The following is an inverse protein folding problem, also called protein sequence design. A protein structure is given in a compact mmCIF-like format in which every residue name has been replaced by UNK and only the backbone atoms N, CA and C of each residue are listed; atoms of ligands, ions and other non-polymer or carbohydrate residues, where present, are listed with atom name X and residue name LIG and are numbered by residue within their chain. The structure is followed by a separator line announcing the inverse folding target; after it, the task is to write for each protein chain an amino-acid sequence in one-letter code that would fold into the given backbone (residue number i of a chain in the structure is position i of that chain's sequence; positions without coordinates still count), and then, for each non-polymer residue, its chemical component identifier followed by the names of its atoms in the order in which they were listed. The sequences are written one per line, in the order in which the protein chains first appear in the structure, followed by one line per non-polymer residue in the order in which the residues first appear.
data_IF_365462719956
#
_entry.id   IF_365462719956
#
_cell.length_a   1.000
_cell.length_b   1.000
_cell.length_c   1.000
_cell.angle_alpha   90.00
_cell.angle_beta   90.00
_cell.angle_gamma   90.00
#
_symmetry.space_group_name_H-M   'P 1'
#
loop_
_entity.id
_entity.type
_entity.pdbx_description
1 polymer ?
#
# COMPACT_ATOMS: atom_id res chain seq x y z
N UNK A 1 -12.82 10.37 -14.28
CA UNK A 1 -12.19 9.57 -12.95
C UNK A 1 -13.05 8.54 -12.53
N UNK A 2 -12.85 7.86 -12.24
CA UNK A 2 -13.60 6.20 -11.69
C UNK A 2 -14.05 6.89 -10.23
N UNK A 3 -15.05 7.13 -9.59
CA UNK A 3 -15.93 7.45 -8.51
C UNK A 3 -15.59 5.57 -7.40
N UNK A 4 -14.40 5.66 -6.56
CA UNK A 4 -14.52 4.60 -5.82
C UNK A 4 -15.90 4.90 -4.41
N UNK A 5 -16.35 3.66 -4.17
CA UNK A 5 -17.51 3.39 -2.83
C UNK A 5 -17.12 2.85 -2.16
N UNK A 6 -16.17 3.96 -1.23
CA UNK A 6 -15.28 3.42 0.14
C UNK A 6 -16.44 3.45 1.39
N UNK A 7 -16.47 2.01 1.89
CA UNK A 7 -16.90 1.56 3.12
C UNK A 7 -16.15 2.88 4.69
N UNK A 8 -17.45 3.95 5.12
CA UNK A 8 -16.88 4.64 6.04
C UNK A 8 -17.05 4.66 7.68
N UNK A 9 -17.32 2.95 8.03
CA UNK A 9 -17.01 2.40 8.44
C UNK A 9 -15.46 1.45 9.06
N UNK A 10 -15.39 1.55 10.46
CA UNK A 10 -14.54 1.10 10.81
C UNK A 10 -14.42 -0.98 10.04
N UNK A 11 -13.85 -1.24 8.86
CA UNK A 11 -14.02 -2.61 8.55
C UNK A 11 -13.10 -3.98 8.51
N UNK A 12 -12.15 -3.74 9.34
CA UNK A 12 -10.76 -3.95 9.18
C UNK A 12 -11.02 -5.29 10.39
N UNK A 13 -10.63 -6.28 10.07
CA UNK A 13 -10.46 -7.50 10.85
C UNK A 13 -9.44 -7.35 12.32
N UNK A 14 -8.74 -6.13 12.85
CA UNK A 14 -8.17 -6.29 13.85
C UNK A 14 -8.90 -4.94 14.52
N UNK A 15 -8.05 -4.35 16.15
CA UNK A 15 -8.99 -3.66 16.50
C UNK A 15 -8.07 -2.25 16.16
N UNK A 16 -9.37 -1.21 16.13
CA UNK A 16 -8.59 0.10 15.74
C UNK A 16 -7.47 0.87 16.97
N UNK A 17 -6.25 1.43 16.96
CA UNK A 17 -5.42 1.85 17.51
C UNK A 17 -5.97 3.18 18.21
N UNK A 18 -5.56 3.51 19.22
CA UNK A 18 -5.72 4.76 19.92
C UNK A 18 -4.39 6.02 19.59
N UNK A 19 -3.62 5.41 19.52
CA UNK A 19 -2.50 6.20 19.08
C UNK A 19 -2.09 6.74 17.81
N UNK A 20 -3.01 6.18 16.53
CA UNK A 20 -2.74 6.68 15.30
C UNK A 20 -4.36 7.18 14.73
N UNK A 21 -3.78 8.12 14.32
CA UNK A 21 -5.05 8.74 12.95
C UNK A 21 -5.19 8.00 12.19
N UNK A 22 -6.41 7.52 11.51
CA UNK A 22 -6.93 6.50 10.21
C UNK A 22 -8.00 7.49 9.29
N UNK A 23 -7.61 7.39 8.21
CA UNK A 23 -8.67 8.25 7.01
C UNK A 23 -8.75 7.10 5.66
N UNK A 24 -9.44 6.69 5.47
CA UNK A 24 -9.34 6.42 3.91
C UNK A 24 -9.28 7.49 2.95
N UNK A 25 -8.29 6.86 2.06
CA UNK A 25 -7.53 8.10 1.04
C UNK A 25 -7.64 7.46 -0.24
N UNK A 26 -7.64 8.13 -1.75
CA UNK A 26 -7.53 7.25 -3.18
C UNK A 26 -6.18 8.22 -3.87
N UNK A 27 -5.72 7.82 -4.74
CA UNK A 27 -4.36 7.90 -5.26
C UNK A 27 -4.98 6.80 -7.09
N UNK A 28 -3.84 7.83 -7.67
CA UNK A 28 -4.31 6.85 -9.31
C UNK A 28 -2.51 6.61 -9.37
N UNK A 29 -2.57 5.41 -10.54
CA UNK A 29 -1.86 5.25 -10.94
C UNK A 29 -1.12 5.84 -12.57
N UNK A 30 -0.12 5.02 -12.61
CA UNK A 30 -0.03 6.04 -14.46
C UNK A 30 -1.11 5.69 -15.38
N UNK A 31 -1.85 4.26 -15.27
CA UNK A 31 -3.08 3.96 -16.02
C UNK A 31 -4.05 4.41 -16.29
N UNK A 32 -4.27 5.55 -15.13
CA UNK A 32 -5.74 6.08 -14.84
C UNK A 32 -6.40 5.22 -13.72
N UNK A 33 -6.10 4.00 -13.36
CA UNK A 33 -6.70 3.31 -12.06
C UNK A 33 -6.75 3.97 -11.18
N UNK A 34 -8.02 4.23 -10.11
CA UNK A 34 -8.18 4.54 -8.68
C UNK A 34 -8.01 3.58 -7.72
N UNK A 35 -6.85 3.80 -6.67
CA UNK A 35 -6.15 3.33 -5.67
C UNK A 35 -7.22 3.64 -4.57
N UNK A 36 -7.68 2.37 -3.29
CA UNK A 36 -7.94 3.10 -2.46
C UNK A 36 -6.83 2.34 -1.45
N UNK A 37 -7.07 3.44 -0.02
CA UNK A 37 -5.32 2.80 0.68
C UNK A 37 -6.51 3.46 2.24
N UNK A 38 -5.98 2.97 3.36
CA UNK A 38 -6.01 3.28 4.23
C UNK A 38 -4.96 4.04 5.15
N UNK A 39 -5.09 5.11 5.16
CA UNK A 39 -4.05 5.98 5.38
C UNK A 39 -4.02 6.33 7.29
N UNK A 40 -2.71 5.61 7.91
CA UNK A 40 -2.53 5.96 9.70
C UNK A 40 -1.71 7.07 9.84
N UNK A 41 -1.49 8.16 10.35
CA UNK A 41 -0.78 8.78 11.06
C UNK A 41 -0.30 8.80 12.43
N UNK A 42 0.21 8.37 13.00
CA UNK A 42 0.78 8.81 14.58
C UNK A 42 0.37 10.42 15.11
N UNK A 43 -0.23 10.03 15.96
CA UNK A 43 -0.98 11.05 16.85
C UNK A 43 0.58 12.35 17.69
N UNK A 44 1.03 11.50 17.62
CA UNK A 44 2.31 11.78 19.22
C UNK A 44 3.91 12.51 18.36
N UNK A 45 4.01 12.51 17.12
CA UNK A 45 5.00 12.66 16.84
C UNK A 45 4.85 14.21 15.62
N UNK A 46 5.54 14.92 15.91
CA UNK A 46 5.73 16.57 15.20
C UNK A 46 6.88 16.52 14.22
N UNK A 47 6.69 17.25 13.42
CA UNK A 47 7.84 17.33 12.10
C UNK A 47 7.68 16.22 10.72
N UNK A 48 8.69 15.93 10.21
CA UNK A 48 8.30 15.52 8.91
C UNK A 48 8.67 13.66 9.24
N UNK A 49 7.77 12.62 8.75
CA UNK A 49 7.74 11.65 9.05
C UNK A 49 7.84 10.60 8.00
N UNK A 50 9.23 9.84 8.58
CA UNK A 50 9.31 8.52 7.39
C UNK A 50 7.85 7.97 7.18
N UNK A 51 8.00 7.14 5.94
CA UNK A 51 6.83 6.73 5.18
C UNK A 51 7.06 5.36 5.20
N UNK A 52 5.94 4.65 4.55
CA UNK A 52 5.81 3.15 4.69
C UNK A 52 4.42 2.72 3.67
N UNK A 53 4.46 2.86 2.64
CA UNK A 53 3.61 2.00 1.87
C UNK A 53 3.43 0.72 1.88
N UNK A 54 2.53 0.15 2.20
CA UNK A 54 2.47 -1.60 2.42
C UNK A 54 1.33 -1.73 1.51
N UNK A 55 1.25 -3.00 0.80
CA UNK A 55 -0.16 -3.75 -0.09
C UNK A 55 0.34 -5.20 0.96
N UNK A 56 -0.83 -6.04 0.93
CA UNK A 56 -1.15 -7.33 1.36
C UNK A 56 -0.87 -8.59 0.12
N UNK A 57 -0.52 -9.70 0.59
CA UNK A 57 -0.19 -10.87 -0.60
C UNK A 57 -1.22 -10.86 -1.97
N UNK A 58 -1.16 -12.03 -2.86
CA UNK A 58 -2.37 -11.47 -3.75
C UNK A 58 -3.58 -11.79 -3.24
N UNK A 59 -4.49 -11.65 -3.41
CA UNK A 59 -6.03 -11.73 -2.84
C UNK A 59 -6.19 -11.15 -2.24
N UNK A 60 -5.26 -10.96 -1.22
CA UNK A 60 -5.86 -10.03 0.15
C UNK A 60 -5.66 -8.54 -0.02
N UNK A 61 -7.08 -7.99 0.60
CA UNK A 61 -7.04 -7.20 1.12
C UNK A 61 -6.82 -5.98 2.17
N UNK A 62 -6.57 -4.63 1.84
CA UNK A 62 -6.00 -3.99 2.88
C UNK A 62 -6.64 -3.92 4.17
N UNK A 63 -7.87 -4.26 4.63
CA UNK A 63 -8.67 -4.89 5.93
C UNK A 63 -8.35 -5.29 6.79
N UNK A 64 -7.17 -6.51 5.91
CA UNK A 64 -6.54 -7.54 6.67
C UNK A 64 -5.11 -7.43 7.01
N UNK A 65 -4.25 -8.17 6.53
CA UNK A 65 -2.86 -8.08 7.47
C UNK A 65 -1.81 -7.14 6.89
N UNK A 66 -2.25 -6.35 5.68
CA UNK A 66 -1.22 -5.35 4.80
C UNK A 66 -1.79 -3.91 6.21
N UNK A 67 -3.48 -3.97 6.46
CA UNK A 67 -3.68 -2.88 6.98
C UNK A 67 -3.21 -2.93 8.77
N UNK A 68 -3.14 -4.14 9.19
CA UNK A 68 -2.72 -4.49 10.70
C UNK A 68 -1.26 -4.10 10.52
N UNK A 69 0.11 -4.28 9.45
CA UNK A 69 0.80 -3.96 9.07
C UNK A 69 1.34 -2.34 9.83
N UNK A 70 0.71 -1.80 8.63
CA UNK A 70 0.72 0.06 8.33
C UNK A 70 0.13 -0.06 9.91
N UNK A 71 -1.04 -0.31 10.64
CA UNK A 71 -1.43 0.41 11.77
C UNK A 71 -0.36 0.57 12.69
N UNK A 72 0.45 -0.68 13.03
CA UNK A 72 1.33 -1.11 13.86
C UNK A 72 2.99 -0.39 13.65
N UNK A 73 2.99 -0.34 12.50
CA UNK A 73 4.22 0.60 12.14
C UNK A 73 4.56 2.35 11.90
N UNK A 74 2.49 2.39 12.12
CA UNK A 74 1.91 3.95 12.77
C UNK A 74 2.13 4.19 14.65
N UNK A 75 2.05 2.95 14.77
CA UNK A 75 2.58 3.19 16.01
C UNK A 75 3.75 3.37 16.57
N UNK A 76 4.37 3.19 15.93
CA UNK A 76 6.35 3.06 16.00
C UNK A 76 6.83 4.76 15.32
N UNK A 77 6.14 5.52 14.69
CA UNK A 77 6.28 6.89 14.68
C UNK A 77 6.19 6.96 12.91
N UNK A 78 5.89 6.22 11.74
CA UNK A 78 5.75 6.61 10.41
C UNK A 78 4.46 6.78 9.93
N UNK A 79 4.33 7.34 9.17
CA UNK A 79 3.18 7.51 8.44
C UNK A 79 3.12 6.68 7.43
N UNK A 80 2.37 6.16 7.62
CA UNK A 80 1.93 4.67 6.58
C UNK A 80 0.61 4.80 5.62
N UNK A 81 0.57 3.98 4.40
CA UNK A 81 -1.13 3.51 4.16
C UNK A 81 -0.92 2.02 3.68
N UNK A 82 -1.45 1.17 4.10
CA UNK A 82 -2.38 0.05 3.40
C UNK A 82 -3.04 0.44 2.35
N UNK A 83 -2.73 -0.33 0.83
CA UNK A 83 -3.45 -0.06 -0.37
C UNK A 83 -3.80 -1.30 -0.62
N UNK A 84 -5.13 -1.41 -1.05
CA UNK A 84 -5.60 -2.35 -2.19
C UNK A 84 -4.74 -2.32 -3.75
N UNK A 85 -4.56 -3.22 -4.18
CA UNK A 85 -3.69 -3.03 -5.72
C UNK A 85 -4.73 -3.09 -6.78
N UNK A 86 -4.43 -2.60 -7.88
CA UNK A 86 -5.71 -2.71 -9.13
C UNK A 86 -6.32 -3.73 -9.09
N UNK A 87 -7.24 -4.10 -9.11
CA UNK A 87 -8.19 -4.63 -9.64
C UNK A 87 -8.80 -5.67 -8.52
N UNK A 88 -8.50 -4.87 -7.43
CA UNK A 88 -8.66 -6.05 -6.19
C UNK A 88 -9.21 -4.98 -4.86
N UNK A 89 -10.37 -5.36 -4.10
CA UNK A 89 -10.82 -4.76 -3.05
C UNK A 89 -11.68 -3.61 -3.47
N UNK A 90 -11.17 -2.64 -2.49
CA UNK A 90 -12.07 -0.89 -3.21
C UNK A 90 -11.61 -0.42 -4.04
N UNK A 91 -10.10 -0.47 -4.96
CA UNK A 91 -9.79 -0.45 -5.47
C UNK A 91 -10.31 -0.62 -7.12
N UNK A 92 -10.13 0.64 -8.26
CA UNK A 92 -10.90 0.68 -9.22
C UNK A 92 -10.23 -0.72 -10.08
N UNK A 93 -10.20 -0.65 -11.62
CA UNK A 93 -9.98 -1.15 -12.64
C UNK A 93 -11.30 -2.65 -13.00
N UNK A 94 -11.11 -2.89 -14.55
CA UNK A 94 -11.74 -4.03 -14.68
C UNK A 94 -10.87 -4.87 -16.27
N UNK A 95 -10.62 -6.39 -15.93
CA UNK A 95 -11.68 -7.00 -15.12
C UNK A 95 -11.18 -6.67 -13.75
N UNK A 96 -12.03 -8.07 -12.62
CA UNK A 96 -11.91 -7.41 -11.24
C UNK A 96 -11.14 -8.78 -11.08
N UNK A 97 -10.32 -9.08 -9.75
CA UNK A 97 -9.37 -9.77 -9.37
C UNK A 97 -8.30 -10.56 -10.29
N UNK A 98 -7.65 -9.97 -10.95
CA UNK A 98 -6.64 -10.16 -12.00
C UNK A 98 -5.41 -9.49 -10.93
N UNK A 99 -4.28 -10.32 -11.72
CA UNK A 99 -2.87 -10.02 -11.30
C UNK A 99 -2.10 -9.43 -12.66
N UNK A 100 -1.68 -7.91 -12.72
CA UNK A 100 -0.85 -8.05 -13.54
C UNK A 100 0.49 -7.53 -12.94
N UNK A 101 1.71 -7.89 -13.09
CA UNK A 101 2.60 -7.68 -12.24
C UNK A 101 3.32 -6.04 -12.71
N UNK A 102 3.29 -5.84 -14.01
CA UNK A 102 3.49 -4.25 -14.73
C UNK A 102 2.22 -3.46 -13.67
N UNK A 103 1.37 -3.67 -13.82
CA UNK A 103 0.46 -2.81 -13.46
C UNK A 103 0.52 -2.52 -11.49
N UNK A 104 0.55 -4.10 -11.04
CA UNK A 104 0.91 -3.58 -9.32
C UNK A 104 2.06 -3.25 -9.12
N UNK A 105 3.16 -3.46 -9.81
CA UNK A 105 4.34 -3.20 -9.81
C UNK A 105 4.46 -1.54 -9.64
N UNK A 106 3.41 -1.09 -10.40
CA UNK A 106 3.45 0.25 -10.87
C UNK A 106 2.43 0.93 -9.55
N UNK A 107 1.48 0.20 -9.01
CA UNK A 107 0.36 1.29 -7.92
C UNK A 107 1.78 1.42 -7.12
N UNK A 108 2.93 0.11 -6.60
CA UNK A 108 3.79 0.89 -5.47
C UNK A 108 4.23 2.44 -5.71
N UNK A 109 5.00 2.27 -7.20
CA UNK A 109 5.18 3.76 -7.31
C UNK A 109 4.51 4.91 -7.13
N UNK A 110 2.87 4.51 -8.17
CA UNK A 110 1.92 5.27 -7.21
C UNK A 110 1.62 5.88 -5.50
N UNK A 111 1.53 4.74 -5.25
CA UNK A 111 1.38 4.68 -3.55
C UNK A 111 2.85 5.61 -2.88
N UNK A 112 4.23 5.35 -3.94
CA UNK A 112 5.29 6.28 -3.09
C UNK A 112 5.08 7.80 -3.53
N UNK A 113 4.11 8.06 -4.93
CA UNK A 113 4.52 8.71 -5.53
C UNK A 113 2.99 10.35 -4.59
N UNK A 114 2.25 9.68 -4.17
CA UNK A 114 1.13 10.32 -3.22
C UNK A 114 1.36 10.68 -2.36
N UNK A 115 2.37 9.30 -1.41
CA UNK A 115 3.13 10.29 0.20
C UNK A 115 3.74 11.39 -0.10
N UNK A 116 4.35 11.36 -1.34
CA UNK A 116 6.42 11.71 -1.64
C UNK A 116 5.60 13.45 -1.32
N UNK A 117 4.17 13.57 -2.08
CA UNK A 117 3.37 15.38 -1.72
C UNK A 117 2.79 15.73 -0.56
N UNK A 118 2.89 14.47 0.53
CA UNK A 118 2.37 14.96 1.48
C UNK A 118 2.84 16.15 2.84
N UNK A 119 2.25 17.12 3.22
CA UNK A 119 2.79 18.06 3.69
C UNK A 119 4.06 17.41 4.92
N UNK A 120 3.32 16.35 5.96
CA UNK A 120 4.33 16.11 6.80
C UNK A 120 5.33 14.97 6.60
N UNK A 121 5.75 14.50 5.29
CA UNK A 121 6.45 13.15 4.81
C UNK A 121 7.96 14.03 4.41
N UNK A 122 8.60 13.24 4.74
CA UNK A 122 10.12 13.32 4.79
C UNK A 122 10.32 12.53 3.64
N UNK A 123 10.22 13.13 2.66
CA UNK A 123 10.64 12.39 1.17
C UNK A 123 12.25 11.48 0.55
N UNK A 124 12.95 12.22 1.62
CA UNK A 124 14.33 10.67 1.61
C UNK A 124 14.25 9.15 2.47
N UNK A 125 13.10 9.50 3.05
CA UNK A 125 12.57 8.66 4.16
C UNK A 125 11.34 7.40 3.78
N UNK A 126 10.97 6.97 2.67
CA UNK A 126 9.99 6.75 1.58
C UNK A 126 10.68 4.86 1.92
N UNK A 127 9.70 4.31 2.19
CA UNK A 127 9.78 2.54 2.12
C UNK A 127 8.64 1.98 1.80
N UNK A 128 8.96 0.92 1.50
CA UNK A 128 7.79 -0.25 0.81
C UNK A 128 7.65 -1.50 1.82
N UNK A 129 6.60 -1.82 1.99
CA UNK A 129 6.33 -3.15 2.58
C UNK A 129 5.66 -4.23 1.65
N UNK A 130 5.98 -5.26 1.08
CA UNK A 130 5.00 -5.86 0.40
C UNK A 130 5.21 -7.40 0.35
N UNK A 131 3.87 -8.40 0.30
CA UNK A 131 4.25 -10.10 -0.03
C UNK A 131 4.52 -9.69 -1.31
N UNK A 132 5.34 -10.64 -2.03
CA UNK A 132 5.50 -10.80 -3.11
C UNK A 132 6.78 -10.03 -3.85
N UNK A 133 6.81 -10.54 -5.46
CA UNK A 133 8.03 -9.97 -6.24
C UNK A 133 7.66 -8.38 -6.64
N UNK A 134 6.52 -8.04 -6.59
CA UNK A 134 5.93 -6.96 -7.30
C UNK A 134 6.85 -5.76 -6.29
N UNK A 135 7.02 -5.48 -4.81
CA UNK A 135 7.66 -4.44 -4.28
C UNK A 135 8.74 -4.48 -4.47
N UNK A 136 10.10 -5.73 -4.57
CA UNK A 136 10.78 -5.61 -5.04
C UNK A 136 10.94 -5.10 -6.60
N UNK A 137 10.35 -5.69 -7.73
CA UNK A 137 10.27 -5.10 -8.93
C UNK A 137 10.28 -3.18 -8.82
N UNK A 138 9.03 -2.76 -7.91
CA UNK A 138 9.03 -1.15 -7.52
C UNK A 138 10.27 -1.02 -7.23
N UNK A 139 10.83 -1.45 -6.19
CA UNK A 139 12.28 -0.92 -5.71
C UNK A 139 13.99 -0.85 -6.35
N UNK A 140 13.31 -1.96 -7.13
CA UNK A 140 14.71 -1.89 -8.56
C UNK A 140 14.34 -0.95 -9.31
N UNK A 141 13.05 0.16 -9.74
CA UNK A 141 13.26 0.71 -10.96
C UNK A 141 12.69 2.20 -10.26
N UNK A 142 12.50 2.41 -9.27
CA UNK A 142 12.02 3.39 -8.29
C UNK A 142 12.61 4.02 -7.56
N UNK A 143 13.55 5.12 -7.87
CA UNK A 143 14.55 5.61 -7.07
C UNK A 143 14.37 6.78 -5.57
N UNK A 144 13.14 6.73 -5.76
CA UNK A 144 12.27 7.51 -4.45
C UNK A 144 12.04 6.40 -3.26
N UNK A 145 12.20 4.71 -3.54
CA UNK A 145 12.02 3.70 -2.63
C UNK A 145 13.26 3.85 -1.74
N UNK A 146 13.66 4.35 -0.58
CA UNK A 146 14.74 3.87 -0.20
C UNK A 146 15.33 2.75 0.69
N UNK A 147 13.83 1.68 1.12
CA UNK A 147 13.83 0.88 2.04
C UNK A 147 12.66 -0.31 1.85
N UNK A 148 13.04 -1.51 1.52
CA UNK A 148 11.99 -2.50 0.90
C UNK A 148 12.19 -4.02 1.80
N UNK A 149 10.85 -3.96 2.35
CA UNK A 149 10.37 -5.25 3.14
C UNK A 149 9.65 -6.07 1.94
N UNK A 150 10.58 -6.83 1.55
CA UNK A 150 9.12 -8.22 1.13
C UNK A 150 9.43 -9.45 1.32
N UNK A 151 7.67 -10.06 2.03
CA UNK A 151 7.63 -11.18 2.74
C UNK A 151 6.65 -11.90 1.39
N UNK A 152 6.79 -13.82 2.00
CA UNK A 152 6.60 -14.96 1.12
C UNK A 152 6.89 -14.56 -0.39
N UNK A 153 7.82 -14.30 -0.95
CA UNK A 153 8.16 -14.57 -2.48
C UNK A 153 7.84 -15.65 -3.06
N UNK A 154 7.12 -15.56 -3.84
CA UNK A 154 6.94 -17.17 -4.86
C UNK A 154 7.43 -16.67 -6.55
N UNK A 155 8.27 -17.06 -6.81
CA UNK A 155 8.90 -17.05 -8.59
C UNK A 155 7.36 -17.88 -8.74
N UNK A 156 6.41 -16.88 -9.32
CA UNK A 156 4.93 -17.69 -10.33
C UNK A 156 5.24 -18.10 -11.48
N UNK A 157 6.09 -18.18 -12.11
CA UNK A 157 6.41 -18.84 -13.34
C UNK A 157 6.51 -20.07 -12.85
N UNK A 158 7.64 -20.43 -12.08
CA UNK A 158 8.06 -21.89 -11.45
C UNK A 158 7.04 -22.84 -11.01
N UNK A 159 6.20 -21.89 -9.53
CA UNK A 159 5.40 -22.84 -9.18
C UNK A 159 3.95 -23.17 -9.95
N UNK A 160 3.39 -22.40 -11.12
CA UNK A 160 2.55 -22.95 -12.03
C UNK A 160 3.01 -23.85 -12.69
N UNK A 161 4.40 -23.87 -13.36
CA UNK A 161 4.95 -24.74 -14.15
C UNK A 161 4.66 -26.47 -13.57
N UNK A 162 5.07 -26.42 -12.30
CA UNK A 162 5.35 -27.38 -11.34
C UNK A 162 4.17 -28.36 -10.61
N UNK A 163 2.99 -27.61 -11.08
CA UNK A 163 1.83 -27.53 -10.45
C UNK A 163 0.37 -28.83 -11.78
#
# INVERSE_FOLDING_TARGET
MEKLNLTQEWDKVFPKSDKVDHKKVTFHNRYGITLAADMYTPKSVVGKLPVIAVSGPFGAVKEQSSGLYAQKMAELGFLTIAFDPSYTGESGGTPRYVASPDINTEDFCAAVDFLSVQENVDSERIGICGWGGMAINAAAIYTRIKATAAMTMYEKPRVNSNG
#
